data_IF_825829162468
#
_entry.id   IF_825829162468
#
_cell.length_a   1.000
_cell.length_b   1.000
_cell.length_c   1.000
_cell.angle_alpha   90.00
_cell.angle_beta   90.00
_cell.angle_gamma   90.00
#
_symmetry.space_group_name_H-M   'P 1'
#
loop_
_entity.id
_entity.type
_entity.pdbx_description
1 polymer ?
#
# COMPACT_ATOMS: atom_id res chain seq x y z
N UNK A 1 -4.64 6.72 4.53
CA UNK A 1 -3.08 6.41 5.09
C UNK A 1 -2.34 5.26 5.44
N UNK A 2 -1.44 4.72 5.66
CA UNK A 2 -0.97 3.30 5.39
C UNK A 2 0.17 3.85 6.60
N UNK A 3 0.21 2.96 7.96
CA UNK A 3 0.85 2.90 9.17
C UNK A 3 1.92 1.19 8.34
N UNK A 4 3.20 1.47 8.90
CA UNK A 4 4.17 0.85 9.34
C UNK A 4 4.94 0.74 10.15
N UNK A 5 4.84 -0.11 11.34
CA UNK A 5 5.74 -0.04 12.33
C UNK A 5 6.88 -1.25 12.22
N UNK A 6 6.49 -2.52 12.55
CA UNK A 6 7.43 -3.82 12.46
C UNK A 6 8.64 -3.68 11.48
N UNK A 7 8.18 -3.72 10.20
CA UNK A 7 9.29 -3.48 8.83
C UNK A 7 10.11 -2.02 8.97
N UNK A 8 9.46 -0.26 9.89
CA UNK A 8 10.86 0.74 9.93
C UNK A 8 11.48 0.48 11.34
N UNK A 9 10.85 -0.61 12.46
CA UNK A 9 11.92 -0.64 13.19
C UNK A 9 13.25 -1.68 12.93
N UNK A 10 12.91 -2.85 11.96
CA UNK A 10 14.11 -3.77 11.63
C UNK A 10 14.90 -2.97 10.13
N UNK A 11 14.33 -2.10 9.60
CA UNK A 11 14.71 -1.63 7.98
C UNK A 11 14.16 0.10 7.94
N UNK A 12 15.00 0.87 9.01
CA UNK A 12 14.72 2.22 8.67
C UNK A 12 14.18 3.11 7.44
N UNK A 13 14.96 2.46 6.27
CA UNK A 13 14.55 3.01 5.27
C UNK A 13 13.56 2.21 4.45
N UNK A 14 12.29 1.19 5.29
CA UNK A 14 11.06 0.95 4.53
C UNK A 14 10.31 1.92 4.19
N UNK A 15 10.23 3.03 4.88
CA UNK A 15 8.54 3.80 4.36
C UNK A 15 9.29 4.25 3.09
N UNK A 16 10.56 4.65 2.73
CA UNK A 16 11.05 5.34 1.63
C UNK A 16 10.85 4.36 0.34
N UNK A 17 11.23 2.76 0.59
CA UNK A 17 11.13 1.94 -0.46
C UNK A 17 9.49 1.81 -0.58
N UNK A 18 8.73 1.37 0.28
CA UNK A 18 7.05 1.37 0.34
C UNK A 18 7.11 2.51 -0.84
N UNK A 19 7.08 3.94 -0.85
CA UNK A 19 6.67 4.80 -1.36
C UNK A 19 7.51 5.21 -2.82
N UNK A 20 8.60 4.25 -3.11
CA UNK A 20 9.45 4.27 -4.15
C UNK A 20 8.76 3.19 -5.01
N UNK A 21 8.72 1.95 -4.12
CA UNK A 21 7.93 0.96 -5.25
C UNK A 21 6.11 1.19 -5.53
N UNK A 22 5.67 1.37 -4.90
CA UNK A 22 4.32 2.32 -5.16
C UNK A 22 4.06 3.07 -6.28
N UNK A 23 5.09 3.89 -6.44
CA UNK A 23 5.09 5.08 -7.60
C UNK A 23 5.40 4.17 -8.90
N UNK A 24 6.72 3.19 -8.61
CA UNK A 24 6.92 2.47 -9.63
C UNK A 24 5.61 1.51 -10.13
N UNK A 25 4.91 0.83 -9.26
CA UNK A 25 3.63 -0.11 -9.55
C UNK A 25 2.69 1.00 -10.38
N UNK A 26 2.31 2.19 -10.11
CA UNK A 26 1.51 3.16 -10.62
C UNK A 26 1.93 3.43 -12.02
N UNK A 27 2.77 3.34 -12.47
CA UNK A 27 3.83 3.96 -13.74
C UNK A 27 3.64 2.75 -14.41
N UNK A 28 3.74 1.67 -13.95
CA UNK A 28 4.22 1.00 -14.99
C UNK A 28 2.61 0.22 -15.20
N UNK A 29 1.72 0.75 -14.26
CA UNK A 29 0.34 0.09 -14.95
C UNK A 29 -0.60 1.39 -15.74
N UNK A 30 -0.09 2.37 -15.56
CA UNK A 30 -0.71 3.68 -16.32
C UNK A 30 -1.79 4.19 -15.20
N UNK A 31 -1.33 4.06 -13.61
CA UNK A 31 -2.70 4.77 -13.19
C UNK A 31 -1.96 6.14 -12.79
N UNK A 32 -2.39 7.06 -12.77
CA UNK A 32 -2.19 8.77 -12.25
C UNK A 32 -1.89 8.75 -11.05
N UNK A 33 -3.13 8.14 -9.92
CA UNK A 33 -3.57 7.84 -8.68
C UNK A 33 -3.43 6.56 -7.72
N UNK A 34 -3.27 6.97 -6.87
CA UNK A 34 -3.70 5.53 -5.66
C UNK A 34 -5.12 5.39 -5.45
N UNK A 35 -5.53 6.41 -5.28
CA UNK A 35 -7.30 6.28 -5.58
C UNK A 35 -7.54 5.25 -6.95
N UNK A 36 -7.07 5.46 -7.95
CA UNK A 36 -7.40 4.56 -9.32
C UNK A 36 -7.46 3.10 -8.99
N UNK A 37 -6.99 2.89 -7.46
CA UNK A 37 -6.50 1.63 -7.47
C UNK A 37 -7.52 0.49 -5.60
N UNK A 38 -8.16 2.20 -5.16
CA UNK A 38 -8.94 1.83 -4.49
C UNK A 38 -10.01 0.88 -4.75
N UNK A 39 -10.89 -0.11 -4.09
CA UNK A 39 -11.84 -0.89 -4.59
C UNK A 39 -11.83 -1.67 -5.37
N UNK A 40 -10.81 -2.19 -6.10
CA UNK A 40 -10.55 -2.56 -7.29
C UNK A 40 -10.12 -4.26 -7.11
N UNK A 41 -10.05 -3.96 -5.74
CA UNK A 41 -9.69 -6.05 -5.15
C UNK A 41 -10.63 -6.46 -4.72
N UNK A 42 -10.90 -7.38 -5.74
CA UNK A 42 -11.93 -8.49 -5.74
C UNK A 42 -11.72 -9.60 -5.16
N UNK A 43 -12.34 -10.51 -4.60
CA UNK A 43 -11.97 -11.51 -3.41
C UNK A 43 -11.49 -11.38 -2.10
N UNK A 44 -11.44 -10.22 -1.32
CA UNK A 44 -11.21 -10.29 0.05
C UNK A 44 -12.48 -10.33 0.43
N UNK A 45 -12.92 -11.60 0.63
CA UNK A 45 -14.26 -12.31 1.62
C UNK A 45 -13.44 -12.44 2.59
N UNK A 46 -13.55 -12.05 3.96
CA UNK A 46 -13.34 -12.85 5.11
C UNK A 46 -12.26 -11.45 5.89
N UNK A 47 -11.57 -10.60 5.07
CA UNK A 47 -11.09 -9.66 5.96
C UNK A 47 -11.89 -8.75 6.83
N UNK A 48 -12.05 -9.41 7.84
CA UNK A 48 -12.91 -8.11 9.08
C UNK A 48 -11.62 -7.19 9.48
N UNK A 49 -12.37 -5.84 9.01
CA UNK A 49 -11.65 -4.73 9.47
C UNK A 49 -12.08 -4.75 10.92
N UNK A 50 -11.35 -4.67 11.51
CA UNK A 50 -11.32 -4.74 13.21
C UNK A 50 -11.25 -3.62 13.43
N UNK A 51 -12.23 -2.33 13.30
CA UNK A 51 -12.60 -1.16 13.75
C UNK A 51 -12.18 -0.70 15.15
N UNK A 52 -11.22 -0.05 15.29
CA UNK A 52 -11.26 0.62 16.78
C UNK A 52 -9.57 1.69 16.85
#
# INVERSE_FOLDING_TARGET
AVAVASAAITDPETPQRIVAGLRDYLRRHGLADISAVIGQVEGLEGVEVDGA
#
